data_IF_943705963928
#
_entry.id   IF_943705963928
#
_cell.length_a   1.000
_cell.length_b   1.000
_cell.length_c   1.000
_cell.angle_alpha   90.00
_cell.angle_beta   90.00
_cell.angle_gamma   90.00
#
_symmetry.space_group_name_H-M   'P 1'
#
loop_
_entity.id
_entity.type
_entity.pdbx_description
1 polymer ?
#
# COMPACT_ATOMS: atom_id res chain seq x y z
N UNK A 1 -62.04 26.02 -40.91
CA UNK A 1 -61.08 26.98 -40.36
C UNK A 1 -60.34 27.00 -39.29
N UNK A 2 -59.53 26.25 -39.48
CA UNK A 2 -58.11 26.23 -38.66
C UNK A 2 -58.38 25.67 -37.34
N UNK A 3 -57.57 25.05 -36.29
CA UNK A 3 -56.35 24.43 -36.86
C UNK A 3 -55.52 23.82 -35.15
N UNK A 4 -55.60 22.42 -35.03
CA UNK A 4 -54.88 22.06 -33.63
C UNK A 4 -53.81 22.79 -33.56
N UNK A 5 -53.22 22.77 -31.83
CA UNK A 5 -52.08 22.14 -31.41
C UNK A 5 -52.36 20.93 -30.56
N UNK A 6 -51.92 19.36 -30.92
CA UNK A 6 -52.09 18.49 -30.01
C UNK A 6 -50.94 18.85 -29.15
N UNK A 7 -51.34 18.76 -27.21
CA UNK A 7 -50.13 18.90 -26.53
C UNK A 7 -49.80 17.38 -25.62
N UNK A 8 -49.43 16.58 -26.32
CA UNK A 8 -48.64 15.43 -25.92
C UNK A 8 -47.75 15.75 -24.81
N UNK A 9 -48.42 14.43 -23.55
CA UNK A 9 -48.04 14.92 -22.23
C UNK A 9 -47.51 13.43 -22.22
N UNK A 10 -45.89 12.84 -22.44
CA UNK A 10 -45.47 11.78 -22.24
C UNK A 10 -45.10 11.40 -20.65
N UNK A 11 -44.92 10.57 -20.02
CA UNK A 11 -44.54 10.52 -18.81
C UNK A 11 -43.56 11.16 -18.39
N UNK A 12 -42.72 11.21 -17.77
CA UNK A 12 -41.19 11.58 -17.09
C UNK A 12 -41.09 10.53 -16.19
N UNK A 13 -40.25 9.30 -17.00
CA UNK A 13 -39.66 8.01 -16.00
C UNK A 13 -38.55 9.01 -15.19
N UNK A 14 -39.38 9.64 -13.79
CA UNK A 14 -38.04 9.61 -13.13
C UNK A 14 -36.26 8.30 -12.90
N UNK A 15 -35.50 8.62 -13.61
CA UNK A 15 -34.24 8.17 -13.49
C UNK A 15 -34.08 7.71 -11.99
N UNK A 16 -34.27 7.32 -11.24
CA UNK A 16 -33.51 6.87 -10.08
C UNK A 16 -32.39 6.94 -10.26
N UNK A 17 -30.95 7.73 -9.88
CA UNK A 17 -30.06 7.51 -10.19
C UNK A 17 -29.70 6.93 -9.21
N UNK A 18 -29.61 5.81 -9.08
CA UNK A 18 -29.16 4.53 -8.06
C UNK A 18 -27.72 4.06 -8.31
N UNK A 19 -27.36 5.17 -6.93
CA UNK A 19 -25.78 5.12 -6.99
C UNK A 19 -25.99 3.96 -5.66
N UNK A 20 -25.51 2.76 -6.63
CA UNK A 20 -25.12 1.45 -6.20
C UNK A 20 -23.78 2.07 -5.79
N UNK A 21 -23.08 1.20 -4.21
CA UNK A 21 -21.95 0.79 -3.96
C UNK A 21 -21.06 -0.12 -5.15
N UNK A 22 -19.86 0.21 -5.13
CA UNK A 22 -19.20 -0.68 -6.23
C UNK A 22 -19.23 -1.89 -5.32
N UNK A 23 -19.19 -3.17 -6.33
CA UNK A 23 -19.32 -4.83 -5.31
C UNK A 23 -17.84 -5.09 -5.04
N UNK A 24 -18.22 -5.45 -3.25
CA UNK A 24 -17.29 -5.56 -2.17
C UNK A 24 -16.17 -6.87 -2.82
N UNK A 25 -16.19 -6.80 -4.13
CA UNK A 25 -15.40 -7.94 -4.54
C UNK A 25 -14.03 -7.06 -4.99
N UNK A 26 -13.86 -5.94 -5.74
CA UNK A 26 -12.64 -5.15 -5.78
C UNK A 26 -11.63 -4.58 -4.64
N UNK A 27 -12.46 -4.71 -3.41
CA UNK A 27 -11.57 -4.06 -2.26
C UNK A 27 -10.62 -5.24 -1.69
N UNK A 28 -10.79 -6.89 -1.81
CA UNK A 28 -10.44 -8.05 -0.86
C UNK A 28 -9.24 -7.45 -1.61
N UNK A 29 -8.81 -7.57 -3.18
CA UNK A 29 -7.67 -7.75 -4.05
C UNK A 29 -6.42 -6.72 -3.69
N UNK A 30 -6.60 -5.70 -2.74
CA UNK A 30 -6.10 -4.74 -2.86
C UNK A 30 -4.69 -4.97 -2.64
N UNK A 31 -4.81 -5.69 -1.17
CA UNK A 31 -3.52 -5.88 -0.35
C UNK A 31 -2.83 -7.00 -1.47
N UNK A 32 -3.04 -7.94 -1.76
CA UNK A 32 -2.72 -8.85 -2.27
C UNK A 32 -2.17 -8.41 -4.26
N UNK A 33 -2.81 -7.59 -4.68
CA UNK A 33 -2.46 -7.32 -5.97
C UNK A 33 -1.19 -6.06 -5.72
N UNK A 34 -1.14 -6.02 -4.37
CA UNK A 34 0.21 -4.66 -4.20
C UNK A 34 1.59 -5.61 -3.34
N UNK A 35 1.02 -6.91 -2.83
CA UNK A 35 2.52 -7.16 -2.82
C UNK A 35 2.78 -8.27 -4.06
N UNK A 36 2.01 -8.78 -4.91
CA UNK A 36 2.13 -8.86 -6.12
C UNK A 36 3.27 -8.05 -6.94
N UNK A 37 2.96 -6.73 -7.24
CA UNK A 37 3.35 -5.77 -7.78
C UNK A 37 5.01 -5.70 -7.46
N UNK A 38 5.23 -5.30 -6.16
CA UNK A 38 5.99 -5.56 -5.58
C UNK A 38 7.19 -7.04 -5.27
N UNK A 39 6.71 -7.99 -5.41
CA UNK A 39 7.19 -9.17 -6.15
C UNK A 39 8.18 -9.48 -7.47
N UNK A 40 7.12 -8.57 -8.32
CA UNK A 40 7.82 -8.47 -9.53
C UNK A 40 9.23 -7.70 -9.82
N UNK A 41 9.08 -6.49 -8.43
CA UNK A 41 10.31 -5.41 -8.55
C UNK A 41 11.63 -6.30 -8.10
N UNK A 42 11.68 -7.98 -8.16
CA UNK A 42 12.59 -8.63 -7.81
C UNK A 42 12.73 -9.00 -6.10
N UNK A 43 11.85 -8.39 -5.38
CA UNK A 43 11.97 -8.47 -3.59
C UNK A 43 10.99 -10.09 -3.18
N UNK A 44 11.81 -10.62 -3.90
CA UNK A 44 11.85 -12.32 -3.11
C UNK A 44 11.49 -12.43 -1.84
N UNK A 45 10.52 -12.73 -0.97
CA UNK A 45 10.19 -13.42 0.55
C UNK A 45 11.28 -14.23 0.54
N UNK A 46 12.12 -14.86 0.14
CA UNK A 46 12.95 -16.01 0.49
C UNK A 46 14.62 -15.80 0.64
N UNK A 47 14.57 -14.16 0.72
CA UNK A 47 16.10 -13.45 1.06
C UNK A 47 15.97 -13.81 3.12
N UNK A 48 15.14 -13.66 3.03
CA UNK A 48 15.07 -13.36 4.80
C UNK A 48 15.48 -14.90 5.84
N UNK A 49 15.59 -16.51 5.11
CA UNK A 49 15.56 -16.92 6.07
C UNK A 49 16.75 -17.39 5.72
N UNK A 50 17.95 -17.34 6.93
CA UNK A 50 19.18 -18.33 7.59
C UNK A 50 19.77 -17.58 6.60
N UNK A 51 20.97 -16.47 7.54
CA UNK A 51 22.35 -16.79 7.87
C UNK A 51 22.96 -17.06 9.18
N UNK A 52 22.00 -17.97 9.56
CA UNK A 52 22.71 -18.35 11.24
C UNK A 52 23.40 -19.37 10.67
N UNK A 53 24.69 -19.35 11.35
CA UNK A 53 25.84 -20.41 11.54
C UNK A 53 26.08 -21.65 10.38
N UNK A 54 27.12 -21.77 10.01
CA UNK A 54 27.97 -23.14 10.14
C UNK A 54 29.45 -22.56 9.55
N UNK A 55 30.29 -22.59 10.69
CA UNK A 55 31.84 -23.03 10.40
C UNK A 55 31.54 -24.29 9.79
N UNK A 56 32.33 -24.38 8.80
CA UNK A 56 33.21 -25.59 8.64
C UNK A 56 34.58 -25.07 7.76
N UNK A 57 35.97 -25.01 8.68
CA UNK A 57 36.87 -25.00 8.35
C UNK A 57 36.99 -26.38 7.54
N UNK A 58 37.95 -26.03 6.12
CA UNK A 58 39.33 -26.83 5.34
C UNK A 58 39.76 -25.80 4.45
N UNK A 59 41.15 -26.01 4.63
CA UNK A 59 42.10 -25.79 4.20
C UNK A 59 42.38 -25.78 2.66
N UNK A 60 42.64 -25.40 1.87
CA UNK A 60 43.41 -25.25 0.35
C UNK A 60 43.78 -24.15 -0.16
N UNK A 61 44.63 -24.18 0.38
CA UNK A 61 45.91 -23.26 -0.65
C UNK A 61 45.84 -23.39 -1.86
N UNK A 62 45.93 -21.81 -2.67
CA UNK A 62 46.90 -21.71 -4.03
C UNK A 62 46.24 -19.90 -3.81
N UNK A 63 47.84 -19.79 -4.05
CA UNK A 63 47.97 -18.52 -4.79
C UNK A 63 47.54 -18.03 -5.71
N UNK A 64 46.84 -16.87 -6.24
CA UNK A 64 46.50 -16.11 -7.38
C UNK A 64 46.60 -14.31 -7.12
N UNK A 65 47.60 -14.54 -7.38
CA UNK A 65 47.79 -12.75 -7.40
C UNK A 65 46.97 -12.36 -8.96
N UNK A 66 46.49 -11.07 -9.48
CA UNK A 66 46.12 -10.51 -10.17
C UNK A 66 44.31 -10.98 -10.23
N UNK A 67 43.30 -10.09 -10.22
CA UNK A 67 42.14 -9.89 -10.83
C UNK A 67 40.98 -9.06 -10.39
N UNK A 68 41.88 -7.63 -9.97
CA UNK A 68 41.19 -6.97 -9.20
C UNK A 68 40.37 -5.58 -9.93
N UNK A 69 40.38 -5.73 -11.41
CA UNK A 69 39.76 -4.95 -11.97
C UNK A 69 37.94 -5.70 -12.65
N UNK A 70 38.11 -6.96 -12.79
CA UNK A 70 37.14 -7.27 -13.39
C UNK A 70 35.83 -7.60 -12.05
N UNK A 71 35.98 -7.94 -10.90
CA UNK A 71 35.47 -8.01 -9.34
C UNK A 71 34.94 -6.37 -9.22
N UNK A 72 35.52 -5.52 -9.30
CA UNK A 72 35.03 -3.80 -8.93
C UNK A 72 33.70 -3.71 -9.50
N UNK A 73 34.02 -3.93 -10.96
CA UNK A 73 32.95 -3.08 -12.09
C UNK A 73 31.73 -4.42 -11.90
N UNK A 74 31.89 -5.62 -11.53
CA UNK A 74 30.51 -6.37 -11.66
C UNK A 74 29.94 -6.19 -10.05
N UNK A 75 31.06 -5.60 -8.94
CA UNK A 75 30.02 -5.22 -7.54
C UNK A 75 29.19 -3.90 -7.97
N UNK A 76 29.84 -3.15 -8.48
CA UNK A 76 29.47 -1.42 -9.00
C UNK A 76 27.92 -1.71 -9.86
N UNK A 77 27.81 -2.52 -10.77
CA UNK A 77 26.93 -3.14 -11.69
C UNK A 77 25.67 -3.13 -10.98
N UNK A 78 25.97 -4.83 -9.83
CA UNK A 78 25.23 -5.06 -8.57
C UNK A 78 24.25 -4.39 -7.97
N UNK A 79 25.47 -3.44 -7.31
CA UNK A 79 24.78 -2.12 -6.77
C UNK A 79 23.72 -1.17 -7.40
N UNK A 80 24.53 -0.50 -8.72
CA UNK A 80 23.42 -0.37 -8.78
C UNK A 80 21.78 -0.82 -9.92
N UNK A 81 22.26 -2.32 -10.10
CA UNK A 81 20.29 -2.59 -10.13
C UNK A 81 20.04 -2.57 -8.81
N UNK A 82 20.59 -2.53 -7.68
CA UNK A 82 19.64 -2.83 -6.67
C UNK A 82 19.05 -1.50 -5.88
N UNK A 83 19.92 -0.63 -5.89
CA UNK A 83 19.18 1.20 -6.08
C UNK A 83 18.14 1.41 -7.31
N UNK A 84 18.23 0.82 -8.25
CA UNK A 84 17.22 0.86 -9.14
C UNK A 84 15.77 -0.04 -9.16
N UNK A 85 16.06 -1.11 -8.25
CA UNK A 85 15.05 -2.11 -8.11
C UNK A 85 14.80 -1.41 -6.70
N UNK A 86 15.09 -1.08 -5.44
CA UNK A 86 14.77 -0.15 -4.54
C UNK A 86 13.92 1.27 -4.80
N UNK A 87 14.57 1.65 -5.91
CA UNK A 87 13.73 3.21 -6.21
C UNK A 87 12.03 2.91 -7.09
N UNK A 88 12.03 1.53 -7.57
CA UNK A 88 10.98 1.19 -8.52
C UNK A 88 10.32 0.86 -7.12
N UNK A 89 10.56 -0.14 -6.24
CA UNK A 89 9.49 -0.54 -5.33
C UNK A 89 8.72 0.59 -4.33
N UNK A 90 10.25 1.20 -3.85
CA UNK A 90 9.47 2.34 -3.33
C UNK A 90 8.62 3.24 -3.67
N UNK A 91 8.45 4.08 -5.13
CA UNK A 91 7.67 4.75 -5.61
C UNK A 91 6.05 3.68 -5.56
N UNK A 92 6.00 2.28 -6.02
CA UNK A 92 5.19 1.54 -5.66
C UNK A 92 4.45 1.83 -4.56
N UNK A 93 5.43 1.80 -3.27
CA UNK A 93 4.81 1.80 -2.24
C UNK A 93 4.14 3.34 -1.68
N UNK A 94 4.25 4.27 -2.26
CA UNK A 94 3.93 5.75 -2.60
C UNK A 94 3.14 5.83 -3.16
N UNK A 95 2.69 4.82 -4.25
CA UNK A 95 1.54 5.29 -5.08
C UNK A 95 0.22 4.38 -4.24
N UNK A 96 0.79 3.25 -4.25
CA UNK A 96 -0.81 2.73 -3.02
C UNK A 96 -0.79 3.20 -1.66
N UNK A 97 0.15 4.18 -1.13
CA UNK A 97 -0.28 4.63 0.24
C UNK A 97 -1.05 5.96 -0.65
N UNK A 98 -0.66 6.98 -1.46
CA UNK A 98 -1.61 7.94 -2.22
C UNK A 98 -3.13 7.18 -2.43
N UNK A 99 -3.29 5.98 -2.91
CA UNK A 99 -4.58 5.40 -3.15
C UNK A 99 -5.42 4.73 -2.13
N UNK A 100 -4.15 4.49 -0.91
CA UNK A 100 -5.06 4.68 0.30
C UNK A 100 -5.60 5.43 1.39
N UNK A 101 -4.56 6.37 0.95
CA UNK A 101 -5.51 7.90 1.48
C UNK A 101 -6.45 8.35 0.96
N UNK A 102 -6.39 8.41 -0.48
CA UNK A 102 -7.59 8.76 -1.40
C UNK A 102 -9.22 7.85 -0.59
N UNK A 103 -8.57 6.66 -0.81
CA UNK A 103 -10.26 5.46 -0.71
C UNK A 103 -10.17 6.08 1.20
N UNK A 104 -9.49 6.17 2.40
CA UNK A 104 -10.04 6.51 3.58
C UNK A 104 -10.48 7.73 3.35
N UNK A 105 -10.39 8.91 2.57
CA UNK A 105 -10.64 10.01 3.05
C UNK A 105 -12.56 9.58 2.01
N UNK A 106 -12.88 8.89 1.07
CA UNK A 106 -14.12 8.30 0.53
C UNK A 106 -14.87 7.87 1.91
N UNK A 107 -14.31 6.80 2.58
CA UNK A 107 -14.64 5.67 3.54
C UNK A 107 -15.71 7.10 4.25
N UNK A 108 -14.23 8.14 5.04
CA UNK A 108 -14.77 8.78 6.35
C UNK A 108 -15.86 9.87 5.99
N UNK A 109 -15.68 10.24 4.69
CA UNK A 109 -17.24 10.94 4.15
C UNK A 109 -18.72 10.71 3.97
N UNK A 110 -19.14 9.84 4.38
CA UNK A 110 -20.18 8.28 4.01
C UNK A 110 -20.63 9.35 5.62
N UNK A 111 -22.17 9.33 5.13
CA UNK A 111 -23.36 9.95 6.33
C UNK A 111 -23.55 9.19 7.12
N UNK A 112 -23.06 9.36 8.76
CA UNK A 112 -23.87 8.59 9.85
C UNK A 112 -24.93 8.81 10.06
N UNK A 113 -26.17 8.39 9.21
CA UNK A 113 -27.34 8.88 10.17
C UNK A 113 -28.21 7.53 10.50
N UNK A 114 -28.21 6.74 9.60
CA UNK A 114 -28.92 5.34 9.85
C UNK A 114 -28.03 4.20 10.56
N UNK A 115 -28.40 3.47 11.39
CA UNK A 115 -27.52 2.02 11.73
C UNK A 115 -27.19 1.22 10.79
N UNK A 116 -28.10 0.77 9.31
CA UNK A 116 -27.90 -0.21 8.35
C UNK A 116 -26.38 0.71 7.58
N UNK A 117 -26.40 1.65 7.17
CA UNK A 117 -25.51 2.80 6.98
C UNK A 117 -24.03 2.78 7.65
N UNK A 118 -24.49 2.88 8.63
CA UNK A 118 -23.10 2.98 10.03
C UNK A 118 -22.29 1.41 9.85
N UNK A 119 -23.21 0.49 9.58
CA UNK A 119 -22.62 -0.99 10.06
C UNK A 119 -21.95 -1.45 8.49
N UNK A 120 -22.72 -0.79 7.25
CA UNK A 120 -22.30 -1.09 6.14
C UNK A 120 -20.59 -0.14 6.01
N UNK A 121 -21.03 1.01 6.05
CA UNK A 121 -19.62 1.36 6.35
C UNK A 121 -18.60 1.11 7.14
N UNK A 122 -18.69 0.51 8.69
CA UNK A 122 -17.86 -0.12 9.18
C UNK A 122 -17.31 -1.87 8.64
N UNK A 123 -18.30 -2.53 7.85
CA UNK A 123 -17.96 -3.63 6.63
C UNK A 123 -16.77 -3.28 6.00
N UNK A 124 -17.07 -2.26 5.41
CA UNK A 124 -16.23 -1.22 4.23
C UNK A 124 -14.74 -0.99 5.11
N UNK A 125 -14.73 -0.41 6.24
CA UNK A 125 -13.20 -0.02 6.97
C UNK A 125 -12.55 -1.44 7.79
N UNK A 126 -13.67 -2.59 7.80
CA UNK A 126 -12.84 -4.25 8.13
C UNK A 126 -11.89 -4.42 6.87
N UNK A 127 -12.56 -4.80 5.48
CA UNK A 127 -11.80 -4.64 4.46
C UNK A 127 -10.86 -3.54 4.20
N UNK A 128 -10.53 -2.54 4.42
CA UNK A 128 -9.65 -1.46 4.54
C UNK A 128 -8.09 -2.23 5.72
N UNK A 129 -9.20 -2.28 6.96
CA UNK A 129 -7.62 -2.57 7.75
C UNK A 129 -7.38 -3.89 7.31
N UNK A 130 -7.71 -4.70 6.90
CA UNK A 130 -7.21 -5.91 6.29
C UNK A 130 -6.10 -5.42 5.18
N UNK A 131 -6.71 -4.83 4.48
CA UNK A 131 -5.33 -4.40 3.36
C UNK A 131 -4.30 -3.70 3.79
N UNK A 132 -4.32 -2.90 4.56
CA UNK A 132 -3.20 -2.44 5.45
C UNK A 132 -2.37 -3.59 6.68
N UNK A 133 -3.22 -4.68 6.90
CA UNK A 133 -2.44 -5.70 7.64
C UNK A 133 -1.69 -6.26 6.47
N UNK A 134 -2.29 -6.91 5.63
CA UNK A 134 -1.48 -7.26 4.16
C UNK A 134 -0.71 -6.69 4.06
N UNK A 135 -0.40 -5.27 3.84
CA UNK A 135 0.63 -4.60 3.36
C UNK A 135 2.14 -4.54 4.16
N UNK A 136 1.46 -4.55 5.52
CA UNK A 136 2.85 -4.13 6.30
C UNK A 136 4.00 -4.93 6.31
N UNK A 137 3.90 -6.14 5.85
CA UNK A 137 4.91 -6.75 5.65
C UNK A 137 5.83 -6.31 4.14
N UNK A 138 5.13 -6.25 3.46
CA UNK A 138 5.85 -5.63 2.17
C UNK A 138 6.54 -4.06 2.09
N UNK A 139 5.81 -3.19 2.97
CA UNK A 139 6.09 -1.92 3.05
C UNK A 139 7.63 -2.01 4.22
N UNK A 140 7.34 -2.77 5.28
CA UNK A 140 8.51 -3.44 5.77
C UNK A 140 9.61 -3.74 5.31
N UNK A 141 9.34 -4.58 4.61
CA UNK A 141 10.88 -5.01 3.22
C UNK A 141 11.09 -3.99 2.89
N UNK A 142 10.75 -3.06 1.53
CA UNK A 142 11.39 -1.86 1.46
C UNK A 142 12.24 -0.98 2.01
N UNK A 143 11.43 -0.46 3.74
CA UNK A 143 12.22 0.41 3.83
C UNK A 143 13.31 -0.32 4.90
N UNK A 144 13.20 -1.82 5.11
CA UNK A 144 14.50 -2.10 5.31
C UNK A 144 15.78 -2.36 4.39
N UNK A 145 15.51 -2.58 2.91
CA UNK A 145 16.49 -2.59 1.79
C UNK A 145 16.93 -1.13 1.62
N UNK A 146 16.09 -0.10 1.71
CA UNK A 146 16.56 1.47 1.57
C UNK A 146 17.80 1.58 2.51
N UNK A 147 17.05 1.30 3.97
CA UNK A 147 17.93 1.29 5.04
C UNK A 147 19.66 0.98 4.76
N UNK A 148 19.03 -0.74 4.22
CA UNK A 148 20.99 -1.28 4.21
C UNK A 148 21.42 -0.38 2.72
N UNK A 149 20.90 0.05 1.85
CA UNK A 149 21.53 0.65 0.28
C UNK A 149 22.17 2.23 0.99
N UNK A 150 20.83 2.86 2.11
CA UNK A 150 21.35 4.13 2.71
C UNK A 150 22.74 3.80 3.61
N UNK A 151 23.20 3.03 4.02
CA UNK A 151 24.64 2.26 5.02
C UNK A 151 25.32 2.12 3.90
N UNK A 152 25.22 2.13 2.59
CA UNK A 152 26.34 1.14 1.75
C UNK A 152 26.26 2.66 0.30
N UNK A 153 25.68 3.95 0.38
CA UNK A 153 25.53 4.26 -0.45
C UNK A 153 27.18 4.99 -0.73
N UNK A 154 27.57 5.18 -1.61
CA UNK A 154 28.94 5.87 -2.25
C UNK A 154 29.04 7.53 -1.84
N UNK A 155 27.77 8.22 -2.24
CA UNK A 155 27.96 9.36 -1.86
C UNK A 155 26.88 9.87 -0.51
N UNK A 156 27.02 11.14 0.31
CA UNK A 156 25.91 11.31 1.34
C UNK A 156 24.96 11.98 0.54
N UNK A 157 25.03 13.28 -0.34
CA UNK A 157 23.65 13.19 -1.30
C UNK A 157 22.79 11.78 -1.63
N UNK A 158 22.87 10.51 -2.37
CA UNK A 158 22.95 9.29 -2.50
C UNK A 158 21.97 8.98 -1.13
N UNK A 159 22.82 9.14 0.13
CA UNK A 159 22.21 8.53 1.41
C UNK A 159 21.18 9.49 1.85
N UNK A 160 21.03 10.74 1.18
CA UNK A 160 19.98 12.02 1.94
C UNK A 160 18.73 11.46 1.06
N UNK A 161 19.22 11.67 -0.19
CA UNK A 161 18.20 10.74 -0.83
C UNK A 161 16.93 9.85 -0.73
N UNK A 162 17.97 8.92 -0.20
CA UNK A 162 17.34 7.36 0.13
C UNK A 162 16.38 7.50 1.61
N UNK A 163 17.44 8.23 1.93
CA UNK A 163 16.80 8.81 4.15
C UNK A 163 15.37 9.60 3.91
N UNK A 164 15.19 10.61 3.32
CA UNK A 164 14.03 11.48 3.11
C UNK A 164 13.14 10.53 2.26
N UNK A 165 12.99 9.52 1.09
CA UNK A 165 12.18 8.71 0.66
C UNK A 165 11.86 8.07 2.01
N UNK A 166 12.92 7.24 3.03
CA UNK A 166 12.07 6.14 3.68
C UNK A 166 11.39 7.17 4.61
N UNK A 167 11.82 8.13 5.32
CA UNK A 167 11.09 9.30 5.88
C UNK A 167 9.54 9.70 5.71
N UNK A 168 9.03 9.53 4.63
CA UNK A 168 8.46 9.95 3.63
C UNK A 168 7.60 9.11 3.48
N UNK A 169 8.07 7.86 3.41
CA UNK A 169 7.00 6.62 3.32
C UNK A 169 6.71 6.21 4.78
N UNK A 170 7.54 6.23 5.66
CA UNK A 170 7.39 5.73 7.55
C UNK A 170 6.19 7.26 7.82
N UNK A 171 6.47 8.15 7.39
CA UNK A 171 5.09 9.28 7.84
C UNK A 171 3.93 8.76 7.45
N UNK A 172 4.17 9.13 5.90
CA UNK A 172 2.59 8.95 5.41
C UNK A 172 1.92 7.34 6.23
N UNK A 173 2.79 6.25 5.81
CA UNK A 173 2.10 4.88 6.23
C UNK A 173 1.54 4.95 7.83
N UNK A 174 2.49 5.73 8.94
CA UNK A 174 1.81 5.53 10.11
C UNK A 174 0.76 6.36 9.78
N UNK A 175 1.00 7.76 9.79
CA UNK A 175 -0.23 8.90 9.34
C UNK A 175 -1.58 8.28 9.48
N UNK A 176 -1.76 7.33 8.18
CA UNK A 176 -2.85 6.69 7.71
C UNK A 176 -3.44 5.42 8.68
N UNK A 177 -2.44 4.69 8.84
CA UNK A 177 -2.61 3.64 10.07
C UNK A 177 -3.31 4.25 11.46
N UNK A 178 -3.13 5.11 11.94
CA UNK A 178 -3.23 6.05 12.78
C UNK A 178 -5.21 6.25 12.75
N UNK A 179 -5.13 7.16 11.56
CA UNK A 179 -6.01 7.67 10.94
C UNK A 179 -7.16 6.57 10.82
N UNK A 180 -6.81 5.29 10.38
CA UNK A 180 -7.69 4.48 9.99
C UNK A 180 -8.39 3.88 11.15
N UNK A 181 -7.52 3.66 12.52
CA UNK A 181 -7.82 2.99 13.33
C UNK A 181 -9.05 3.72 14.27
N UNK A 182 -8.49 5.32 14.67
CA UNK A 182 -9.17 5.78 15.00
C UNK A 182 -10.45 6.53 14.54
N UNK A 183 -10.72 6.43 12.97
CA UNK A 183 -12.18 6.28 12.62
C UNK A 183 -13.03 4.47 12.60
N UNK A 184 -12.17 3.39 12.54
CA UNK A 184 -12.83 2.11 13.18
C UNK A 184 -13.25 2.11 14.59
N UNK A 185 -12.06 2.84 15.26
CA UNK A 185 -13.08 3.46 16.69
C UNK A 185 -14.24 4.26 16.90
N UNK A 186 -14.23 5.13 16.00
CA UNK A 186 -15.16 6.20 16.13
C UNK A 186 -16.83 5.21 15.58
N UNK A 187 -16.38 4.48 14.61
CA UNK A 187 -17.61 4.12 13.68
C UNK A 187 -18.03 3.02 14.97
N UNK A 188 -17.50 1.77 15.78
CA UNK A 188 -17.44 1.08 16.50
C UNK A 188 -18.61 1.75 17.72
N UNK A 189 -17.99 2.76 17.91
CA UNK A 189 -18.63 3.62 19.01
C UNK A 189 -19.94 3.97 18.10
N UNK A 190 -20.26 4.58 17.34
CA UNK A 190 -21.23 4.98 16.77
C UNK A 190 -22.37 3.69 16.66
N UNK A 191 -22.19 2.92 16.17
CA UNK A 191 -22.47 1.63 16.11
C UNK A 191 -23.29 1.24 17.63
N UNK A 192 -22.92 0.89 18.48
CA UNK A 192 -22.27 0.71 19.69
C UNK A 192 -23.93 1.64 20.99
N UNK A 193 -23.91 3.30 20.29
CA UNK A 193 -24.59 3.97 20.31
C UNK A 193 -26.03 4.00 20.18
N UNK A 194 -26.27 3.77 18.48
CA UNK A 194 -27.54 3.25 17.93
C UNK A 194 -28.23 2.54 18.31
N UNK A 195 -27.05 1.06 18.27
CA UNK A 195 -27.75 -0.26 19.42
C UNK A 195 -29.04 0.18 20.30
N UNK A 196 -28.14 1.01 21.14
CA UNK A 196 -28.78 1.31 22.96
C UNK A 196 -29.72 1.79 22.88
N UNK A 197 -30.20 2.82 20.97
CA UNK A 197 -31.18 3.57 20.91
C UNK A 197 -32.18 3.17 20.65
N UNK A 198 -32.16 1.80 19.78
CA UNK A 198 -33.07 0.41 18.92
C UNK A 198 -33.74 -0.41 20.15
N UNK A 199 -32.95 -0.56 21.01
CA UNK A 199 -33.19 -1.35 22.57
C UNK A 199 -34.27 -1.10 23.18
#
# INVERSE_FOLDING_TARGET
MHAEPSTSTAPHTSAVLQHHPPPPTAQLDRGKSFEQSIEVCGFSKTTFHKHSTQSQSEVRSRKSSSSSQKSGKSKKVRREEQVAEFKSCIEQVLTWLLEAEDELETLTAMQRTELAAVRSQFSDFEIFMSSLTESQDTVGRVLLRGQMLSNKADSEEEKEAIAGKLQLVNTRWEALREQAMCEQAALQQQINHLQQRYE
#
